data_IF_818998124484
#
_entry.id   IF_818998124484
#
_cell.length_a   1.000
_cell.length_b   1.000
_cell.length_c   1.000
_cell.angle_alpha   90.00
_cell.angle_beta   90.00
_cell.angle_gamma   90.00
#
_symmetry.space_group_name_H-M   'P 1'
#
loop_
_entity.id
_entity.type
_entity.pdbx_description
1 polymer ?
#
# COMPACT_ATOMS: atom_id res chain seq x y z
N UNK A 1 -63.39 18.03 -25.91
CA UNK A 1 -63.70 16.47 -24.91
C UNK A 1 -61.68 16.01 -24.95
N UNK A 2 -61.40 15.75 -26.85
CA UNK A 2 -60.00 15.00 -26.49
C UNK A 2 -58.85 15.93 -26.39
N UNK A 3 -59.26 17.55 -26.06
CA UNK A 3 -58.25 18.21 -25.56
C UNK A 3 -57.81 18.20 -24.35
N UNK A 4 -58.95 18.21 -23.36
CA UNK A 4 -59.10 17.93 -21.99
C UNK A 4 -58.47 16.64 -21.53
N UNK A 5 -59.02 15.55 -22.28
CA UNK A 5 -57.98 14.32 -22.16
C UNK A 5 -56.44 14.02 -21.72
N UNK A 6 -56.19 14.94 -23.32
CA UNK A 6 -54.81 15.09 -23.29
C UNK A 6 -53.84 15.97 -22.62
N UNK A 7 -54.40 16.76 -21.83
CA UNK A 7 -54.15 17.93 -20.64
C UNK A 7 -53.77 16.89 -19.75
N UNK A 8 -55.27 16.01 -19.04
CA UNK A 8 -54.99 14.89 -17.97
C UNK A 8 -54.04 14.30 -17.83
N UNK A 9 -53.69 13.29 -19.25
CA UNK A 9 -52.65 12.43 -19.44
C UNK A 9 -51.08 13.26 -19.34
N UNK A 10 -51.18 14.18 -19.89
CA UNK A 10 -49.82 14.88 -19.97
C UNK A 10 -49.45 15.45 -18.20
N UNK A 11 -50.56 15.85 -17.36
CA UNK A 11 -50.74 16.00 -16.11
C UNK A 11 -49.96 14.71 -15.66
N UNK A 12 -50.51 13.67 -15.33
CA UNK A 12 -50.36 12.32 -15.06
C UNK A 12 -49.10 11.91 -15.18
N UNK A 13 -48.44 11.68 -16.04
CA UNK A 13 -46.79 11.61 -16.92
C UNK A 13 -45.77 12.76 -16.04
N UNK A 14 -45.86 13.99 -15.68
CA UNK A 14 -45.04 15.16 -14.74
C UNK A 14 -45.47 14.28 -13.55
N UNK A 15 -46.55 14.06 -12.95
CA UNK A 15 -46.85 13.65 -11.22
C UNK A 15 -45.67 12.15 -10.96
N UNK A 16 -45.59 11.53 -11.90
CA UNK A 16 -45.09 9.96 -12.02
C UNK A 16 -43.16 10.33 -11.87
N UNK A 17 -42.94 11.64 -12.69
CA UNK A 17 -41.03 12.01 -12.66
C UNK A 17 -40.42 12.33 -11.32
N UNK A 18 -41.22 13.09 -10.73
CA UNK A 18 -41.20 13.43 -8.96
C UNK A 18 -41.29 12.14 -7.77
N UNK A 19 -41.93 11.44 -8.21
CA UNK A 19 -42.16 10.26 -7.43
C UNK A 19 -40.39 9.28 -6.89
N UNK A 20 -39.51 9.73 -7.68
CA UNK A 20 -38.03 8.37 -8.17
C UNK A 20 -36.86 9.18 -7.77
N UNK A 21 -37.10 10.19 -7.07
CA UNK A 21 -35.89 10.98 -6.46
C UNK A 21 -36.75 11.21 -4.86
N UNK A 22 -36.33 9.91 -4.13
CA UNK A 22 -36.01 9.35 -3.08
C UNK A 22 -34.83 10.40 -2.86
N UNK A 23 -34.90 11.43 -1.98
CA UNK A 23 -33.02 11.76 -1.38
C UNK A 23 -32.97 10.87 -0.31
N UNK A 24 -32.46 10.07 -0.12
CA UNK A 24 -31.69 9.81 1.04
C UNK A 24 -30.93 10.48 0.87
N UNK A 25 -30.86 11.33 1.94
CA UNK A 25 -29.87 12.26 2.72
C UNK A 25 -28.95 11.54 2.94
N UNK A 26 -28.06 11.51 2.02
CA UNK A 26 -26.78 10.83 3.02
C UNK A 26 -26.17 11.38 4.15
N UNK A 27 -26.02 10.84 5.00
CA UNK A 27 -25.73 11.12 6.32
C UNK A 27 -24.06 11.37 5.99
N UNK A 28 -23.39 12.59 5.06
CA UNK A 28 -22.16 12.69 4.54
C UNK A 28 -21.20 13.39 6.23
N UNK A 29 -21.75 13.37 7.23
CA UNK A 29 -20.64 13.40 8.88
C UNK A 29 -20.20 12.53 8.89
N UNK A 30 -19.62 11.15 8.06
CA UNK A 30 -18.79 10.56 8.59
C UNK A 30 -18.10 9.79 7.47
N UNK A 31 -17.18 9.02 7.02
CA UNK A 31 -16.53 8.36 6.12
C UNK A 31 -16.83 7.27 5.79
N UNK A 32 -17.11 6.42 7.19
CA UNK A 32 -18.01 5.17 6.86
C UNK A 32 -19.43 5.51 6.59
N UNK A 33 -20.01 6.39 7.32
CA UNK A 33 -21.50 6.26 5.96
C UNK A 33 -21.49 6.96 4.27
N UNK A 34 -20.65 7.50 4.59
CA UNK A 34 -20.15 7.47 2.77
C UNK A 34 -19.58 6.57 1.98
N UNK A 35 -18.32 5.81 2.59
CA UNK A 35 -18.03 4.42 1.78
C UNK A 35 -19.49 3.59 1.92
N UNK A 36 -20.38 3.25 2.88
CA UNK A 36 -21.46 2.28 3.11
C UNK A 36 -22.92 3.08 2.06
N UNK A 37 -22.92 4.16 1.94
CA UNK A 37 -23.56 4.45 0.91
C UNK A 37 -23.66 4.69 -0.43
N UNK A 38 -22.13 4.38 -0.88
CA UNK A 38 -21.03 4.18 -2.27
C UNK A 38 -21.47 2.42 -2.58
N UNK A 39 -21.15 2.03 -1.31
CA UNK A 39 -21.67 0.56 -1.59
C UNK A 39 -20.15 -0.12 -1.39
N UNK A 40 -19.08 0.60 -2.04
CA UNK A 40 -17.57 0.45 -2.06
C UNK A 40 -16.60 0.85 -1.22
N UNK A 41 -15.79 -0.02 -1.09
CA UNK A 41 -14.30 0.64 -0.55
C UNK A 41 -13.26 0.72 -1.63
N UNK A 42 -12.53 1.64 -2.13
CA UNK A 42 -11.66 1.84 -2.62
C UNK A 42 -10.05 2.02 -1.97
N UNK A 43 -9.63 1.02 -2.13
CA UNK A 43 -8.38 0.56 -1.33
C UNK A 43 -6.86 0.82 -2.22
N UNK A 44 -5.89 1.75 -1.71
CA UNK A 44 -4.88 2.00 -2.55
C UNK A 44 -3.67 0.82 -1.88
N UNK A 45 -3.07 0.07 -2.69
CA UNK A 45 -2.13 -0.57 -2.41
C UNK A 45 -0.97 -0.90 -2.89
N UNK A 46 -0.01 -1.15 -3.05
CA UNK A 46 1.17 -1.64 -3.45
C UNK A 46 1.76 -2.85 -3.64
N UNK A 47 1.90 -3.63 -4.89
CA UNK A 47 2.74 -4.98 -4.91
C UNK A 47 3.58 -5.36 -3.81
N UNK A 48 3.45 -6.25 -3.50
CA UNK A 48 4.53 -6.95 -2.68
C UNK A 48 4.47 -8.08 -1.71
N UNK A 49 4.91 -9.10 -2.22
CA UNK A 49 4.71 -10.76 -1.44
C UNK A 49 4.82 -10.69 -0.36
N UNK A 50 4.93 -11.05 0.82
CA UNK A 50 3.26 -12.07 1.03
C UNK A 50 1.91 -11.10 1.24
N UNK A 51 1.70 -9.99 1.26
CA UNK A 51 0.65 -8.97 1.35
C UNK A 51 -0.26 -8.79 0.89
N UNK A 52 0.43 -8.52 -0.57
CA UNK A 52 -0.76 -8.01 -1.69
C UNK A 52 0.31 -8.18 -3.06
N UNK A 53 -0.28 -9.39 -3.47
CA UNK A 53 0.32 -10.17 -4.98
C UNK A 53 -0.58 -10.59 -5.55
N UNK A 54 0.01 -10.53 -7.07
CA UNK A 54 -0.71 -11.54 -7.98
C UNK A 54 0.29 -13.19 -8.41
N UNK A 55 -0.39 -13.86 -8.50
CA UNK A 55 -0.05 -15.20 -8.84
C UNK A 55 0.82 -14.76 -10.52
N UNK A 56 1.59 -15.52 -11.42
CA UNK A 56 2.10 -15.40 -12.46
C UNK A 56 1.37 -15.49 -13.11
N UNK A 57 1.07 -14.73 -14.94
CA UNK A 57 -0.03 -14.79 -15.33
C UNK A 57 -1.21 -14.15 -15.15
N UNK A 58 -1.80 -13.64 -13.63
CA UNK A 58 -2.92 -13.54 -13.37
C UNK A 58 -2.26 -12.19 -12.73
N UNK A 59 -3.42 -11.28 -13.50
CA UNK A 59 -3.69 -9.70 -12.89
C UNK A 59 -5.10 -9.21 -12.05
N UNK A 60 -6.01 -9.95 -12.06
CA UNK A 60 -6.98 -9.86 -11.58
C UNK A 60 -7.70 -10.23 -10.27
N UNK A 61 -7.00 -11.22 -9.37
CA UNK A 61 -6.99 -12.26 -8.44
C UNK A 61 -5.94 -11.90 -7.59
N UNK A 62 -6.24 -10.63 -6.77
CA UNK A 62 -5.01 -10.09 -5.55
C UNK A 62 -5.03 -11.43 -4.48
N UNK A 63 -3.88 -11.74 -4.27
CA UNK A 63 -3.90 -12.49 -3.17
C UNK A 63 -2.91 -11.47 -2.36
N UNK A 64 -2.91 -12.25 -0.62
CA UNK A 64 -1.89 -12.47 0.08
C UNK A 64 -2.81 -11.67 1.27
N UNK A 65 -2.09 -11.56 2.54
CA UNK A 65 -2.62 -11.46 3.94
C UNK A 65 -3.51 -10.01 3.69
N UNK A 66 -2.97 -8.80 3.31
CA UNK A 66 -3.63 -7.55 3.44
C UNK A 66 -4.77 -7.70 2.62
N UNK A 67 -4.90 -8.77 1.48
CA UNK A 67 -6.09 -8.50 0.57
C UNK A 67 -6.66 -9.36 0.94
N UNK A 68 -6.46 -10.61 1.94
CA UNK A 68 -7.78 -11.10 2.27
C UNK A 68 -8.76 -10.68 3.67
N UNK A 69 -7.21 -9.74 4.58
CA UNK A 69 -8.14 -9.25 5.66
C UNK A 69 -8.35 -7.80 5.18
N UNK A 70 -8.50 -7.52 4.16
CA UNK A 70 -9.24 -6.59 3.89
C UNK A 70 -11.01 -6.72 3.10
N UNK A 71 -10.74 -8.26 2.53
CA UNK A 71 -11.92 -8.58 1.85
C UNK A 71 -13.07 -8.83 3.42
N UNK A 72 -12.25 -9.38 4.25
CA UNK A 72 -13.01 -9.88 5.93
C UNK A 72 -13.66 -8.94 6.65
N UNK A 73 -12.72 -7.49 6.20
CA UNK A 73 -13.26 -6.61 6.86
C UNK A 73 -14.67 -5.67 6.22
N UNK A 74 -14.80 -5.52 4.67
CA UNK A 74 -15.35 -5.32 3.70
C UNK A 74 -17.05 -6.56 4.33
N UNK A 75 -16.53 -7.19 4.44
CA UNK A 75 -17.67 -8.17 4.59
C UNK A 75 -18.48 -7.76 5.72
N UNK A 76 -18.05 -7.49 6.79
CA UNK A 76 -17.93 -7.19 8.41
C UNK A 76 -19.06 -5.69 7.44
N UNK A 77 -18.27 -4.59 6.84
CA UNK A 77 -19.18 -3.81 6.42
C UNK A 77 -20.32 -3.67 5.81
N UNK A 78 -20.01 -4.47 4.92
CA UNK A 78 -21.47 -4.49 4.17
C UNK A 78 -21.50 -3.69 2.86
N UNK A 79 -19.75 -3.95 2.46
CA UNK A 79 -19.19 -3.22 1.04
C UNK A 79 -18.53 -4.41 0.58
N UNK A 80 -18.27 -3.83 -0.97
CA UNK A 80 -17.44 -4.86 -1.35
C UNK A 80 -16.15 -4.07 -1.75
N UNK A 81 -14.90 -4.61 -1.66
CA UNK A 81 -13.42 -3.98 -1.63
C UNK A 81 -13.34 -3.89 -3.42
N UNK A 82 -12.57 -2.52 -3.56
CA UNK A 82 -11.81 -2.59 -4.97
C UNK A 82 -10.81 -1.87 -4.74
N UNK A 83 -9.19 -3.02 -5.07
CA UNK A 83 -7.74 -2.72 -4.81
C UNK A 83 -7.27 -1.90 -6.03
N UNK A 84 -6.72 -0.91 -6.01
CA UNK A 84 -6.07 -0.08 -6.86
C UNK A 84 -4.46 0.24 -6.61
N UNK A 85 -3.98 -0.68 -7.62
CA UNK A 85 -2.28 -0.28 -7.40
C UNK A 85 -1.95 1.29 -7.30
N UNK A 86 -1.29 1.41 -6.87
CA UNK A 86 -0.93 3.43 -6.54
C UNK A 86 0.89 3.02 -6.67
N UNK A 87 1.42 4.21 -6.95
CA UNK A 87 2.63 4.66 -6.49
C UNK A 87 2.62 4.70 -5.08
N UNK A 88 3.87 4.26 -3.99
CA UNK A 88 3.80 4.66 -2.56
C UNK A 88 4.19 6.22 -2.38
N UNK A 89 4.86 6.36 -3.48
CA UNK A 89 5.58 8.04 -3.37
C UNK A 89 4.15 8.30 -3.44
N UNK A 90 3.20 8.31 -4.34
CA UNK A 90 1.87 8.77 -4.43
C UNK A 90 0.48 8.92 -3.33
N UNK A 91 0.94 8.33 -2.24
CA UNK A 91 -0.22 7.47 -1.35
C UNK A 91 -1.02 8.43 -0.69
N UNK A 92 -0.71 9.62 -0.37
CA UNK A 92 -0.87 10.81 0.24
C UNK A 92 -1.72 11.54 -0.93
N UNK A 93 -1.23 11.94 -1.98
CA UNK A 93 -2.04 12.76 -2.88
C UNK A 93 -3.76 11.48 -3.67
N UNK A 94 -3.01 10.06 -3.87
CA UNK A 94 -4.33 9.62 -3.56
C UNK A 94 -5.49 9.46 -3.10
N UNK A 95 -5.12 9.66 -1.54
CA UNK A 95 -5.54 9.58 -0.01
C UNK A 95 -6.91 10.99 -0.52
N UNK A 96 -5.48 11.84 -0.83
CA UNK A 96 -6.49 13.79 -0.44
C UNK A 96 -7.45 14.02 -1.48
N UNK A 97 -6.66 13.33 -2.70
CA UNK A 97 -8.21 13.49 -3.83
C UNK A 97 -9.09 12.59 -4.30
N UNK A 98 -8.85 11.65 -2.93
CA UNK A 98 -10.33 10.77 -3.13
C UNK A 98 -10.86 9.75 -4.13
N UNK A 99 -9.13 9.75 -4.72
CA UNK A 99 -9.12 8.40 -5.85
C UNK A 99 -9.18 7.30 -5.51
N UNK A 100 -8.11 7.29 -3.52
CA UNK A 100 -8.79 5.98 -3.46
C UNK A 100 -9.78 6.30 -2.05
N UNK A 101 -10.36 5.37 -1.49
CA UNK A 101 -10.91 5.75 0.32
C UNK A 101 -10.33 5.76 1.70
N UNK A 102 -9.21 4.57 1.38
CA UNK A 102 -7.98 4.30 2.22
C UNK A 102 -6.83 3.66 1.80
N UNK A 103 -5.59 3.80 2.51
CA UNK A 103 -4.59 2.98 2.04
C UNK A 103 -4.51 1.72 2.93
N UNK A 104 -4.58 0.82 2.32
CA UNK A 104 -4.31 -0.60 3.38
C UNK A 104 -2.70 -1.38 2.67
N UNK A 105 -1.98 -0.97 3.51
CA UNK A 105 -0.56 -1.75 2.26
C UNK A 105 0.55 -1.92 3.50
N UNK A 106 0.56 -2.46 4.66
CA UNK A 106 1.80 -2.43 5.53
C UNK A 106 2.02 -0.78 6.25
N UNK A 107 1.43 -0.03 5.92
CA UNK A 107 1.72 1.52 6.22
C UNK A 107 2.10 1.40 7.81
N UNK A 108 3.87 1.50 7.92
CA UNK A 108 4.62 2.13 8.93
C UNK A 108 3.96 3.37 9.56
N UNK A 109 3.73 3.33 11.20
CA UNK A 109 2.90 4.29 11.64
C UNK A 109 4.23 5.39 11.83
N UNK A 110 4.36 6.50 11.79
CA UNK A 110 4.91 7.24 11.64
C UNK A 110 4.36 8.84 12.52
N UNK A 111 5.53 9.74 13.09
CA UNK A 111 4.90 10.63 13.90
C UNK A 111 4.16 11.94 12.71
N UNK A 112 5.19 11.96 11.61
CA UNK A 112 4.93 12.67 10.12
C UNK A 112 3.47 12.56 9.89
N UNK A 113 3.30 10.65 9.76
CA UNK A 113 2.09 10.46 9.18
C UNK A 113 0.71 10.39 10.30
N UNK A 114 1.06 10.50 10.93
CA UNK A 114 0.03 10.71 11.76
C UNK A 114 -0.58 12.01 12.20
N UNK A 115 0.30 12.89 11.28
CA UNK A 115 0.01 14.24 11.01
C UNK A 115 -0.93 14.40 9.81
N UNK A 116 -0.50 13.72 9.09
CA UNK A 116 -1.68 14.02 7.50
C UNK A 116 -2.20 13.58 7.31
N UNK A 117 -2.86 12.04 7.70
CA UNK A 117 -3.82 10.86 8.04
C UNK A 117 -4.30 10.64 9.38
N UNK A 118 -5.54 10.29 9.07
CA UNK A 118 -5.84 9.35 10.28
C UNK A 118 -5.55 7.47 10.21
N UNK A 119 -4.65 6.64 11.18
CA UNK A 119 -4.39 5.66 11.25
C UNK A 119 -5.07 4.71 11.72
N UNK A 120 -5.00 3.40 11.24
CA UNK A 120 -5.86 3.07 12.40
C UNK A 120 -5.25 2.46 13.58
N UNK A 121 -5.43 1.41 14.40
CA UNK A 121 -4.32 0.96 15.53
C UNK A 121 -3.88 -0.30 14.55
N UNK A 122 -2.61 -0.25 14.85
CA UNK A 122 -1.74 -1.73 14.63
C UNK A 122 -2.03 -2.36 14.70
N UNK A 123 -2.31 -3.84 13.79
CA UNK A 123 -2.38 -5.01 13.30
C UNK A 123 -1.67 -6.28 12.84
N UNK A 124 -0.49 -5.45 12.74
CA UNK A 124 0.88 -5.90 12.63
C UNK A 124 2.14 -5.19 13.19
N UNK A 125 2.90 -6.15 13.94
CA UNK A 125 4.40 -5.54 13.99
C UNK A 125 5.56 -5.83 12.80
N UNK A 126 6.04 -4.81 11.97
CA UNK A 126 6.82 -4.81 11.15
C UNK A 126 8.03 -4.29 11.73
N UNK A 127 9.14 -3.90 10.81
CA UNK A 127 10.66 -3.30 11.37
C UNK A 127 10.98 -2.98 10.14
N UNK A 128 12.06 -2.07 9.63
CA UNK A 128 13.05 -2.03 8.87
C UNK A 128 13.93 -3.08 8.55
N UNK A 129 14.81 -3.71 7.66
CA UNK A 129 15.80 -4.90 7.49
C UNK A 129 16.64 -4.21 6.43
N UNK A 130 18.27 -4.54 6.38
CA UNK A 130 18.71 -4.69 5.36
C UNK A 130 19.22 -5.89 4.69
N UNK A 131 19.10 -5.97 3.64
CA UNK A 131 19.17 -7.20 2.93
C UNK A 131 20.45 -6.89 2.27
N UNK A 132 21.21 -7.74 1.69
CA UNK A 132 22.19 -8.03 0.47
C UNK A 132 22.33 -9.33 0.50
N UNK A 133 23.70 -9.50 -0.76
CA UNK A 133 24.13 -10.70 -1.75
C UNK A 133 24.76 -11.29 0.19
N UNK A 134 24.18 -13.25 0.10
CA UNK A 134 24.70 -13.99 1.10
C UNK A 134 26.51 -13.87 1.61
N UNK A 135 26.85 -13.50 0.22
CA UNK A 135 28.68 -13.25 0.20
C UNK A 135 28.96 -11.99 0.64
N UNK A 136 27.78 -10.79 1.14
CA UNK A 136 28.44 -9.92 1.50
C UNK A 136 27.58 -9.63 2.88
N UNK A 137 27.46 -10.56 3.76
CA UNK A 137 26.53 -10.21 4.72
C UNK A 137 27.12 -9.65 6.07
N UNK A 138 28.47 -10.59 5.87
CA UNK A 138 29.82 -10.39 7.02
C UNK A 138 30.08 -8.99 7.26
N UNK A 139 30.05 -8.42 6.07
CA UNK A 139 31.01 -7.02 5.28
C UNK A 139 29.75 -6.02 6.03
N UNK A 140 29.04 -6.30 5.83
CA UNK A 140 27.61 -4.96 6.08
C UNK A 140 26.77 -5.48 7.50
N UNK A 141 27.29 -6.06 8.07
CA UNK A 141 26.70 -6.11 9.57
C UNK A 141 27.16 -5.47 10.63
N UNK A 142 27.56 -3.96 10.77
CA UNK A 142 27.97 -2.71 11.52
C UNK A 142 28.01 -1.52 11.23
N UNK A 143 27.70 -0.54 11.87
CA UNK A 143 27.63 0.77 11.98
C UNK A 143 29.06 1.39 11.02
N UNK A 144 28.77 1.95 9.61
CA UNK A 144 29.53 2.91 9.17
C UNK A 144 30.45 1.45 8.02
N UNK A 145 30.03 0.26 8.09
CA UNK A 145 30.29 -0.97 6.81
C UNK A 145 30.00 -0.38 5.83
N UNK A 146 29.30 0.42 5.40
CA UNK A 146 28.48 0.47 3.86
C UNK A 146 29.04 2.06 2.86
N UNK A 147 29.94 2.38 3.95
CA UNK A 147 30.78 3.87 3.63
C UNK A 147 31.13 3.52 2.20
N UNK A 148 30.44 4.16 0.88
CA UNK A 148 30.84 3.95 -0.37
C UNK A 148 30.38 2.93 -1.11
N UNK A 149 29.32 2.19 -0.45
CA UNK A 149 28.49 1.01 -0.59
C UNK A 149 26.83 1.87 -1.64
N UNK A 150 26.04 1.45 -2.09
CA UNK A 150 24.94 1.95 -2.98
C UNK A 150 24.26 1.19 -2.30
N UNK A 151 23.25 1.82 -1.42
CA UNK A 151 21.77 1.30 -0.77
C UNK A 151 21.00 1.91 -1.36
N UNK A 152 19.83 0.85 -1.57
CA UNK A 152 18.64 1.19 -2.58
C UNK A 152 17.16 1.29 -1.38
N UNK A 153 16.79 2.23 -0.99
CA UNK A 153 14.75 2.00 -0.49
C UNK A 153 13.88 2.57 -1.61
N UNK A 154 12.74 1.72 -1.48
CA UNK A 154 11.59 2.60 -2.38
C UNK A 154 11.40 4.09 -1.61
N UNK A 155 11.15 4.75 -2.12
CA UNK A 155 11.35 5.93 -2.35
C UNK A 155 9.90 6.22 -1.19
N UNK A 156 9.91 7.44 -0.52
CA UNK A 156 8.64 7.88 0.81
C UNK A 156 8.28 6.44 1.53
N UNK A 157 9.20 5.38 1.36
CA UNK A 157 9.10 4.58 2.88
C UNK A 157 9.56 4.43 3.83
N UNK A 158 9.38 3.86 4.85
CA UNK A 158 10.01 4.34 6.33
C UNK A 158 11.65 3.15 6.26
N UNK A 159 11.76 2.60 5.24
CA UNK A 159 13.34 1.91 4.49
C UNK A 159 13.89 3.26 3.82
N UNK A 160 13.51 4.05 2.78
CA UNK A 160 14.27 5.49 2.79
C UNK A 160 14.59 6.36 3.89
N UNK A 161 14.14 6.43 4.91
CA UNK A 161 14.01 6.99 6.23
C UNK A 161 15.18 6.79 6.97
N UNK A 162 14.92 5.29 6.85
CA UNK A 162 16.14 4.88 7.64
C UNK A 162 17.65 5.13 7.45
N UNK A 163 17.55 4.80 5.95
CA UNK A 163 18.51 4.54 4.85
C UNK A 163 19.06 5.69 5.07
N UNK A 164 18.74 6.99 4.88
CA UNK A 164 19.02 8.58 5.06
C UNK A 164 19.40 9.41 6.37
N UNK A 165 18.78 8.35 7.38
CA UNK A 165 18.66 9.14 8.34
C UNK A 165 19.43 8.44 9.53
N UNK A 166 19.70 6.74 9.61
CA UNK A 166 19.92 6.34 10.45
C UNK A 166 21.28 6.43 10.39
N UNK A 167 22.42 6.71 11.84
CA UNK A 167 23.94 6.42 11.89
C UNK A 167 24.44 5.18 11.11
N UNK A 168 24.08 3.82 10.89
CA UNK A 168 24.50 2.94 10.50
C UNK A 168 24.25 3.23 8.60
N UNK A 169 23.87 4.07 8.18
CA UNK A 169 24.29 3.92 7.04
C UNK A 169 25.07 5.34 6.42
N UNK A 170 26.09 6.19 8.05
CA UNK A 170 26.65 7.20 7.49
C UNK A 170 28.07 6.78 6.34
N UNK A 171 28.17 7.48 5.24
CA UNK A 171 29.09 7.67 4.23
C UNK A 171 28.61 6.18 2.72
N UNK A 172 27.35 5.89 2.88
CA UNK A 172 26.93 5.05 1.81
C UNK A 172 26.30 5.87 0.88
N UNK A 173 26.28 5.33 -0.36
CA UNK A 173 25.62 6.44 -1.52
C UNK A 173 24.14 5.64 -1.50
N UNK A 174 23.17 6.41 -1.34
CA UNK A 174 21.43 6.19 -1.24
C UNK A 174 21.55 6.74 -2.51
N UNK A 175 20.48 5.45 -2.96
CA UNK A 175 19.46 6.30 -4.07
C UNK A 175 18.40 5.37 -4.21
N UNK A 176 17.00 6.36 -4.11
CA UNK A 176 15.25 6.14 -4.19
C UNK A 176 15.36 4.72 -5.50
N UNK A 177 14.45 3.95 -5.23
CA UNK A 177 13.57 3.11 -6.43
C UNK A 177 11.94 3.17 -5.90
N UNK A 178 11.27 2.73 -7.28
CA UNK A 178 9.65 2.48 -7.04
C UNK A 178 8.88 2.03 -6.28
N UNK A 179 9.59 0.72 -5.76
CA UNK A 179 9.39 -0.34 -5.00
C UNK A 179 10.31 -1.33 -4.24
N UNK A 180 9.62 -1.71 -3.26
CA UNK A 180 10.92 -2.87 -2.55
C UNK A 180 11.02 -4.42 -3.35
N UNK A 181 10.43 -4.52 -4.21
CA UNK A 181 10.91 -5.68 -5.12
C UNK A 181 12.05 -5.19 -6.13
N UNK A 182 11.59 -3.94 -6.34
CA UNK A 182 12.78 -3.14 -7.27
C UNK A 182 14.08 -3.22 -6.41
N UNK A 183 14.16 -2.93 -5.42
CA UNK A 183 15.09 -2.87 -4.37
C UNK A 183 15.53 -4.32 -4.27
N UNK A 184 15.21 -5.09 -4.23
CA UNK A 184 15.64 -6.90 -4.38
C UNK A 184 15.95 -6.90 -5.08
N UNK A 185 15.83 -6.83 -6.67
CA UNK A 185 16.28 -7.15 -7.59
C UNK A 185 17.54 -5.97 -7.76
N UNK A 186 17.79 -5.20 -7.24
CA UNK A 186 18.90 -4.01 -7.69
C UNK A 186 19.99 -4.94 -7.00
N UNK A 187 19.72 -5.50 -6.00
CA UNK A 187 20.97 -5.80 -4.76
C UNK A 187 21.39 -7.34 -5.70
N UNK A 188 19.97 -8.17 -5.79
CA UNK A 188 20.04 -9.36 -6.95
C UNK A 188 20.98 -9.09 -7.78
N UNK A 189 21.04 -8.39 -8.65
CA UNK A 189 21.74 -8.31 -10.09
C UNK A 189 23.18 -7.24 -10.21
N UNK A 190 23.50 -6.95 -8.43
CA UNK A 190 24.24 -5.95 -7.83
C UNK A 190 24.44 -5.23 -8.56
N UNK A 191 23.75 -4.21 -8.94
CA UNK A 191 23.76 -2.64 -9.30
C UNK A 191 23.10 -2.27 -8.00
N UNK A 192 22.61 -2.50 -6.79
CA UNK A 192 22.97 -2.01 -5.71
C UNK A 192 23.82 -3.02 -4.57
N UNK A 193 24.38 -2.65 -3.79
CA UNK A 193 25.60 -3.41 -2.38
C UNK A 193 24.23 -3.97 -1.71
N UNK A 194 23.80 -3.10 -1.60
CA UNK A 194 22.16 -2.86 -0.02
C UNK A 194 21.20 -2.72 -0.54
N UNK A 195 20.10 -3.20 0.44
CA UNK A 195 19.21 -2.66 0.57
C UNK A 195 17.74 -2.40 1.41
N UNK A 196 17.45 -1.18 2.21
CA UNK A 196 16.45 -1.19 2.88
C UNK A 196 14.89 -1.47 2.92
N UNK A 197 14.40 -2.83 3.21
CA UNK A 197 13.04 -3.03 3.37
C UNK A 197 12.56 -3.95 4.62
N UNK A 198 11.05 -4.00 4.31
CA UNK A 198 10.20 -4.19 4.92
C UNK A 198 10.54 -5.82 5.72
N UNK A 199 10.88 -5.94 6.97
CA UNK A 199 11.07 -7.45 7.03
C UNK A 199 9.98 -8.30 6.96
N UNK A 200 8.97 -8.23 6.59
CA UNK A 200 7.77 -9.02 6.04
C UNK A 200 8.02 -9.19 4.86
N UNK A 201 8.05 -8.42 3.80
CA UNK A 201 8.56 -8.13 2.25
C UNK A 201 9.99 -9.28 2.24
N UNK A 202 10.77 -9.12 3.57
CA UNK A 202 11.98 -10.25 3.44
C UNK A 202 11.67 -11.23 3.59
N UNK A 203 10.92 -11.96 4.39
CA UNK A 203 10.39 -13.25 4.86
C UNK A 203 9.64 -13.81 3.47
N UNK A 204 8.86 -13.27 2.70
CA UNK A 204 8.16 -13.54 1.93
C UNK A 204 8.83 -13.83 0.52
N UNK A 205 9.87 -12.85 0.75
CA UNK A 205 10.89 -12.69 -1.24
C UNK A 205 11.78 -13.33 -0.99
N UNK A 206 12.49 -13.31 -0.52
CA UNK A 206 14.13 -13.65 -0.22
C UNK A 206 14.15 -14.85 0.86
N UNK A 207 15.48 -15.64 0.27
CA UNK A 207 16.30 -17.22 0.71
C UNK A 207 15.80 -18.24 -0.06
N UNK A 208 15.78 -19.67 1.08
CA UNK A 208 15.40 -20.50 0.29
C UNK A 208 14.21 -20.68 -0.23
N UNK A 209 13.72 -21.18 -1.54
CA UNK A 209 12.54 -21.55 -2.07
C UNK A 209 12.20 -20.07 -2.41
N UNK A 210 12.89 -19.01 -2.77
CA UNK A 210 12.19 -17.76 -3.62
C UNK A 210 12.91 -17.90 -4.73
N UNK A 211 12.65 -16.93 -5.50
CA UNK A 211 13.61 -16.55 -6.78
C UNK A 211 14.70 -15.51 -6.25
N UNK A 212 14.84 -15.48 -4.72
CA UNK A 212 16.02 -14.46 -4.31
C UNK A 212 17.21 -15.42 -3.24
N UNK A 213 17.28 -16.56 -3.67
CA UNK A 213 17.93 -17.65 -2.70
C UNK A 213 19.67 -16.98 -2.59
N UNK A 214 20.25 -16.11 -2.97
CA UNK A 214 21.50 -15.80 -2.87
C UNK A 214 21.50 -14.37 -2.00
N UNK A 215 20.17 -14.08 -1.35
CA UNK A 215 19.75 -12.42 -0.97
C UNK A 215 19.69 -12.65 0.55
N UNK A 216 20.48 -12.34 1.54
CA UNK A 216 19.93 -12.33 2.91
C UNK A 216 19.83 -11.37 3.94
N UNK A 217 18.88 -11.20 4.90
CA UNK A 217 18.71 -10.10 5.76
C UNK A 217 20.18 -10.30 6.52
N UNK A 218 20.63 -9.07 6.60
CA UNK A 218 22.11 -9.00 7.74
C UNK A 218 21.44 -8.86 9.24
N UNK A 219 22.22 -9.73 9.77
CA UNK A 219 21.60 -10.58 11.40
C UNK A 219 22.48 -8.92 11.99
N UNK A 220 21.67 -8.12 12.95
CA UNK A 220 21.96 -7.52 13.91
C UNK A 220 21.33 -5.98 13.15
N UNK A 221 21.02 -5.56 11.87
CA UNK A 221 20.76 -4.35 11.19
C UNK A 221 19.56 -4.49 11.09
N UNK A 222 19.09 -4.06 11.77
CA UNK A 222 17.30 -4.15 12.21
C UNK A 222 16.69 -2.80 12.56
N UNK A 223 15.65 -2.08 12.09
CA UNK A 223 15.55 -0.60 12.52
C UNK A 223 13.98 -0.57 12.80
N UNK A 224 13.80 0.23 13.98
CA UNK A 224 12.17 0.31 14.25
C UNK A 224 11.55 1.62 13.34
#
# INVERSE_FOLDING_TARGET
MKKILSILLAAALIVCTFAACGNKKTDTSSDLAYVKDKGTLVIGITLFAPMDYYEEGNTTDLKGFEADFARAVCEKLGVTPTFQVISWEAKESELNSKNVDCLWNGLTITDARKNTMSISTPYMANKQVLITKSENADKYSSAGSLKGATVVAEKESAGEEVATSDAFFEGANYTAVDSMAKAIMEVSSGTADAAVIDYVTGIGSIGEGTNYTNIVMVSGANFA
#
